data_IF_920187656000
#
_entry.id   IF_920187656000
#
_cell.length_a   1.000
_cell.length_b   1.000
_cell.length_c   1.000
_cell.angle_alpha   90.00
_cell.angle_beta   90.00
_cell.angle_gamma   90.00
#
_symmetry.space_group_name_H-M   'P 1'
#
loop_
_entity.id
_entity.type
_entity.pdbx_description
1 polymer ?
#
# COMPACT_ATOMS: atom_id res chain seq x y z
N UNK A 1 14.59 13.48 -24.55
CA UNK A 1 13.28 13.58 -22.77
C UNK A 1 13.25 12.83 -21.77
N UNK A 2 13.33 13.55 -20.75
CA UNK A 2 13.43 13.46 -19.24
C UNK A 2 11.88 12.57 -19.43
N UNK A 3 11.32 11.95 -18.37
CA UNK A 3 9.76 11.20 -18.17
C UNK A 3 9.07 12.59 -17.61
N UNK A 4 7.66 12.94 -18.55
CA UNK A 4 6.68 13.67 -17.89
C UNK A 4 6.95 13.31 -16.18
N UNK A 5 7.21 14.75 -15.70
CA UNK A 5 6.91 15.40 -14.14
C UNK A 5 5.31 14.88 -13.89
N UNK A 6 4.74 14.39 -13.37
CA UNK A 6 3.27 14.30 -13.07
C UNK A 6 2.85 15.46 -12.03
N UNK A 7 1.39 16.03 -12.46
CA UNK A 7 1.36 17.01 -11.86
C UNK A 7 0.93 16.42 -10.61
N UNK A 8 1.01 16.97 -8.84
CA UNK A 8 -0.09 16.61 -7.93
C UNK A 8 -1.16 16.22 -8.00
N UNK A 9 -2.05 16.79 -9.12
CA UNK A 9 -3.85 16.79 -9.57
C UNK A 9 -3.57 15.64 -10.42
N UNK A 10 -2.51 15.37 -11.32
CA UNK A 10 -2.50 14.22 -11.87
C UNK A 10 -2.25 12.62 -11.33
N UNK A 11 -1.62 13.33 -10.10
CA UNK A 11 -1.31 12.14 -9.17
C UNK A 11 -2.32 11.52 -8.33
N UNK A 12 -3.08 12.33 -7.87
CA UNK A 12 -4.60 12.60 -7.08
C UNK A 12 -5.53 11.73 -7.87
N UNK A 13 -5.69 12.06 -8.96
CA UNK A 13 -6.58 11.90 -9.92
C UNK A 13 -7.02 9.78 -9.90
N UNK A 14 -5.08 9.50 -10.61
CA UNK A 14 -4.67 8.07 -10.52
C UNK A 14 -4.70 7.54 -9.31
N UNK A 15 -4.15 8.16 -8.05
CA UNK A 15 -4.05 7.53 -6.85
C UNK A 15 -5.96 7.21 -6.65
N UNK A 16 -6.85 8.27 -6.59
CA UNK A 16 -8.38 7.69 -6.54
C UNK A 16 -8.71 6.79 -6.95
N UNK A 17 -8.55 6.73 -8.51
CA UNK A 17 -8.90 5.55 -9.46
C UNK A 17 -8.29 4.82 -8.89
N UNK A 18 -7.59 4.05 -8.53
CA UNK A 18 -6.79 2.65 -8.34
C UNK A 18 -7.51 2.23 -7.27
N UNK A 19 -7.73 3.47 -5.69
CA UNK A 19 -8.41 2.80 -4.81
C UNK A 19 -9.41 2.37 -5.15
N UNK A 20 -10.55 3.36 -5.46
CA UNK A 20 -11.89 2.73 -6.10
C UNK A 20 -11.95 0.93 -6.53
N UNK A 21 -10.94 1.40 -7.68
CA UNK A 21 -10.59 0.28 -8.46
C UNK A 21 -10.47 -1.32 -7.85
N UNK A 22 -9.49 -0.91 -6.59
CA UNK A 22 -9.42 -2.15 -5.64
C UNK A 22 -10.48 -2.12 -4.82
N UNK A 23 -11.00 -1.25 -4.36
CA UNK A 23 -12.65 -1.93 -3.42
C UNK A 23 -13.22 -2.72 -4.62
N UNK A 24 -13.67 -2.40 -5.75
CA UNK A 24 -14.38 -2.65 -6.74
C UNK A 24 -14.09 -4.50 -7.12
N UNK A 25 -13.14 -4.96 -6.96
CA UNK A 25 -12.04 -5.60 -7.03
C UNK A 25 -12.39 -6.59 -5.50
N UNK A 26 -12.91 -6.15 -4.79
CA UNK A 26 -13.01 -6.62 -3.85
C UNK A 26 -12.11 -6.76 -2.81
N UNK A 27 -11.39 -5.15 -2.62
CA UNK A 27 -10.42 -5.30 -1.17
C UNK A 27 -11.65 -5.25 -0.07
N UNK A 28 -10.78 -6.16 1.25
CA UNK A 28 -11.59 -6.17 2.01
C UNK A 28 -11.81 -5.06 3.37
N UNK A 29 -10.91 -4.13 3.19
CA UNK A 29 -10.99 -2.73 3.46
C UNK A 29 -10.10 -1.49 2.86
N UNK A 30 -10.77 -0.21 3.23
CA UNK A 30 -10.46 0.82 2.72
C UNK A 30 -9.06 0.89 2.86
N UNK A 31 -8.36 0.53 3.76
CA UNK A 31 -7.20 0.49 4.22
C UNK A 31 -6.23 -0.43 3.83
N UNK A 32 -6.71 -1.83 2.87
CA UNK A 32 -6.28 -2.90 2.45
C UNK A 32 -6.26 -2.21 0.66
N UNK A 33 -7.31 -1.64 0.12
CA UNK A 33 -7.64 -0.59 -1.48
C UNK A 33 -6.53 0.40 -1.38
N UNK A 34 -6.32 1.39 -0.17
CA UNK A 34 -5.44 2.26 -0.16
C UNK A 34 -3.97 1.48 -0.40
N UNK A 35 -3.57 0.32 0.08
CA UNK A 35 -2.12 -0.38 0.23
C UNK A 35 -2.06 -0.56 -1.42
N UNK A 36 -2.94 -0.98 -2.04
CA UNK A 36 -2.99 -1.82 -3.20
C UNK A 36 -2.81 -0.06 -4.07
N UNK A 37 -3.41 0.96 -4.06
CA UNK A 37 -3.40 1.78 -5.05
C UNK A 37 -2.14 2.30 -4.79
N UNK A 38 -1.36 2.36 -3.08
CA UNK A 38 -0.24 3.03 -3.50
C UNK A 38 0.87 1.94 -4.42
N UNK A 39 1.19 0.97 -4.14
CA UNK A 39 1.62 -0.35 -5.11
C UNK A 39 1.46 0.15 -6.43
N UNK A 40 0.36 0.46 -7.33
CA UNK A 40 0.08 0.52 -8.52
C UNK A 40 0.33 2.34 -8.97
N UNK A 41 0.33 3.19 -8.04
CA UNK A 41 0.51 4.67 -8.62
C UNK A 41 2.42 4.63 -8.11
N UNK A 42 2.86 4.13 -7.43
CA UNK A 42 4.20 4.09 -6.76
C UNK A 42 4.90 3.64 -8.29
N UNK A 43 4.42 2.32 -9.00
CA UNK A 43 5.49 2.72 -10.19
C UNK A 43 4.90 3.28 -11.29
N UNK A 44 4.26 3.72 -10.92
CA UNK A 44 3.69 5.02 -12.27
C UNK A 44 4.01 6.30 -12.18
N UNK A 45 4.39 7.09 -10.78
CA UNK A 45 4.69 8.19 -10.27
C UNK A 45 6.31 7.99 -10.47
N UNK A 46 7.08 8.62 -11.32
CA UNK A 46 8.19 9.05 -11.59
C UNK A 46 8.30 10.43 -11.24
N UNK A 47 7.24 11.06 -11.42
CA UNK A 47 7.23 12.53 -11.27
C UNK A 47 6.96 13.74 -9.84
N UNK A 48 6.26 12.98 -8.53
CA UNK A 48 5.92 13.69 -7.88
C UNK A 48 6.75 13.30 -6.47
N UNK A 49 7.53 14.14 -5.68
CA UNK A 49 8.07 13.79 -4.73
C UNK A 49 7.25 13.42 -3.09
N UNK A 50 8.15 12.27 -2.59
CA UNK A 50 7.36 11.54 -1.67
C UNK A 50 6.94 12.25 -0.71
N UNK A 51 6.81 13.33 0.03
CA UNK A 51 6.27 14.02 0.40
C UNK A 51 4.62 14.66 -0.06
N UNK A 52 4.72 15.04 -0.99
CA UNK A 52 3.41 15.41 -1.85
C UNK A 52 2.34 14.38 -1.98
N UNK A 53 3.28 13.04 -2.48
CA UNK A 53 2.46 11.88 -2.47
C UNK A 53 1.71 11.47 -1.23
N UNK A 54 2.53 11.43 -0.53
CA UNK A 54 1.98 10.77 0.78
C UNK A 54 0.41 11.83 1.33
N UNK A 55 0.80 12.94 1.20
CA UNK A 55 0.11 14.00 1.49
C UNK A 55 -1.43 13.68 0.79
N UNK A 56 -0.92 13.91 -0.55
CA UNK A 56 -2.04 13.31 -1.45
C UNK A 56 -2.89 12.45 -1.20
N UNK A 57 -1.93 10.95 -0.99
CA UNK A 57 -2.76 9.57 -0.83
C UNK A 57 -3.30 9.84 0.73
N UNK A 58 -3.04 10.67 1.92
CA UNK A 58 -4.01 10.68 3.19
C UNK A 58 -4.66 11.41 2.71
N UNK A 59 -5.17 12.15 1.83
CA UNK A 59 -6.27 13.31 1.64
C UNK A 59 -7.08 12.23 0.93
N UNK A 60 -7.20 11.63 -0.10
CA UNK A 60 -7.75 10.83 -0.95
C UNK A 60 -8.47 9.68 -0.38
N UNK A 61 -7.25 9.49 0.61
CA UNK A 61 -7.68 8.16 1.75
C UNK A 61 -8.74 8.58 2.85
N UNK A 62 -8.61 9.78 3.54
CA UNK A 62 -9.57 10.22 4.04
C UNK A 62 -10.79 10.83 3.45
N UNK A 63 -11.04 11.08 2.62
CA UNK A 63 -12.18 11.52 1.96
C UNK A 63 -12.89 10.47 1.53
N UNK A 64 -12.31 8.69 0.83
CA UNK A 64 -13.10 7.70 0.36
C UNK A 64 -13.64 7.58 1.41
N UNK A 65 -13.06 7.33 2.97
CA UNK A 65 -13.00 7.09 4.18
C UNK A 65 -14.59 7.48 4.50
N UNK A 66 -14.48 9.00 4.68
CA UNK A 66 -15.60 9.48 4.59
C UNK A 66 -17.09 9.22 3.91
N UNK A 67 -16.73 9.60 2.03
CA UNK A 67 -18.12 8.87 1.58
C UNK A 67 -18.73 7.24 2.06
N UNK A 68 -17.48 6.54 2.80
CA UNK A 68 -17.99 5.22 2.66
C UNK A 68 -18.73 5.06 4.00
N UNK A 69 -18.69 6.93 5.20
CA UNK A 69 -19.12 6.34 6.25
C UNK A 69 -18.22 5.45 7.41
N UNK A 70 -17.21 5.31 6.92
CA UNK A 70 -15.90 4.55 7.68
C UNK A 70 -15.10 5.50 8.17
N UNK A 71 -14.61 5.64 9.84
CA UNK A 71 -13.79 6.45 10.71
C UNK A 71 -12.40 5.92 10.25
N UNK A 72 -11.73 6.90 9.47
CA UNK A 72 -10.51 6.88 9.31
C UNK A 72 -9.75 6.62 10.50
N UNK A 73 -9.00 5.62 10.38
CA UNK A 73 -7.86 5.14 11.62
C UNK A 73 -7.19 6.01 11.82
N UNK A 74 -7.60 6.76 13.23
CA UNK A 74 -6.80 7.45 13.54
C UNK A 74 -5.12 7.24 14.74
N UNK A 75 -4.60 7.55 14.30
CA UNK A 75 -3.19 6.90 15.31
C UNK A 75 -3.73 7.07 16.59
N UNK A 76 -3.29 6.05 17.48
CA UNK A 76 -4.26 5.87 18.88
C UNK A 76 -5.40 6.08 19.11
N UNK A 77 -6.53 5.96 18.22
CA UNK A 77 -7.58 5.69 19.26
C UNK A 77 -7.87 4.14 18.85
N UNK A 78 -8.15 3.09 19.76
CA UNK A 78 -8.43 2.10 19.91
C UNK A 78 -10.11 2.05 19.15
N UNK A 79 -10.53 1.20 18.79
CA UNK A 79 -11.51 0.86 17.62
C UNK A 79 -12.67 1.34 18.99
N UNK A 80 -14.17 1.88 18.90
CA UNK A 80 -14.99 1.51 19.28
C UNK A 80 -15.44 -0.06 19.97
N UNK A 81 -15.02 -0.91 19.13
CA UNK A 81 -15.54 -2.21 18.98
C UNK A 81 -14.20 -2.98 18.90
N UNK A 82 -13.77 -3.88 19.88
CA UNK A 82 -13.30 -5.06 19.96
C UNK A 82 -13.27 -5.43 18.26
N UNK A 83 -12.20 -5.97 17.36
CA UNK A 83 -12.24 -6.55 16.28
C UNK A 83 -11.81 -7.86 16.64
N UNK A 84 -13.55 -8.59 16.55
CA UNK A 84 -13.14 -10.08 16.37
C UNK A 84 -12.76 -10.70 15.00
N UNK A 85 -11.35 -11.22 15.24
CA UNK A 85 -10.47 -11.57 14.22
C UNK A 85 -11.16 -12.60 13.54
N UNK A 86 -12.05 -13.78 14.48
CA UNK A 86 -12.25 -14.95 14.56
C UNK A 86 -11.42 -15.81 15.12
N UNK A 87 -11.18 -17.11 15.15
CA UNK A 87 -10.34 -17.92 15.73
C UNK A 87 -9.12 -17.50 14.77
N UNK A 88 -7.79 -17.73 15.36
CA UNK A 88 -6.77 -17.70 14.55
C UNK A 88 -6.52 -19.03 13.79
N UNK A 89 -6.60 -19.50 12.50
CA UNK A 89 -5.89 -20.65 12.27
C UNK A 89 -4.73 -20.61 12.69
N UNK A 90 -3.91 -21.48 13.43
CA UNK A 90 -2.65 -21.57 13.70
C UNK A 90 -1.87 -21.80 12.26
N UNK A 91 -1.34 -20.28 11.62
CA UNK A 91 -0.41 -20.43 10.48
C UNK A 91 0.09 -22.12 9.95
N UNK A 92 -0.48 -23.11 9.78
CA UNK A 92 0.55 -24.62 9.02
C UNK A 92 1.68 -23.60 8.62
N UNK A 93 2.82 -24.50 9.70
CA UNK A 93 4.24 -23.81 9.40
C UNK A 93 4.37 -24.05 7.80
N UNK A 94 4.29 -22.97 7.17
CA UNK A 94 4.41 -23.05 5.50
C UNK A 94 6.25 -23.00 5.42
N UNK A 95 6.65 -24.31 5.58
CA UNK A 95 7.99 -24.22 5.34
C UNK A 95 8.16 -24.36 3.71
N UNK A 96 8.80 -22.81 3.68
CA UNK A 96 9.22 -22.45 2.26
C UNK A 96 10.75 -23.11 2.09
N UNK A 97 10.09 -23.81 0.93
CA UNK A 97 11.78 -24.51 0.67
C UNK A 97 13.00 -23.45 0.57
N UNK A 98 13.73 -23.47 0.84
CA UNK A 98 15.06 -22.78 0.83
C UNK A 98 15.83 -23.39 -0.33
N UNK A 99 15.81 -23.03 -1.67
CA UNK A 99 16.40 -23.44 -2.23
C UNK A 99 17.86 -23.65 -2.40
N UNK A 100 18.04 -24.69 -2.72
CA UNK A 100 19.95 -24.83 -2.66
C UNK A 100 20.69 -23.76 -3.03
N UNK A 101 21.35 -23.12 -2.59
CA UNK A 101 22.19 -22.37 -2.72
C UNK A 101 23.61 -23.07 -4.25
N UNK A 102 22.82 -22.74 -5.28
CA UNK A 102 24.06 -23.32 -6.65
C UNK A 102 25.29 -23.13 -6.24
N UNK A 103 26.43 -23.64 -6.16
CA UNK A 103 27.36 -23.82 -5.70
C UNK A 103 28.54 -23.01 -6.66
N UNK A 104 28.19 -22.36 -7.29
CA UNK A 104 28.53 -20.94 -8.18
C UNK A 104 28.54 -19.57 -8.01
N UNK A 105 27.10 -19.38 -7.67
CA UNK A 105 27.02 -18.19 -7.42
C UNK A 105 27.77 -17.07 -6.13
N UNK A 106 28.83 -16.93 -6.34
CA UNK A 106 29.56 -15.43 -5.31
C UNK A 106 28.47 -14.68 -4.93
N UNK A 107 27.76 -14.85 -3.96
CA UNK A 107 27.06 -13.46 -3.68
C UNK A 107 28.78 -12.28 -3.00
N UNK A 108 29.10 -11.55 -3.69
CA UNK A 108 29.55 -10.37 -2.93
C UNK A 108 28.73 -9.51 -2.19
N UNK A 109 28.78 -10.02 -0.89
CA UNK A 109 28.69 -8.90 0.72
C UNK A 109 29.44 -7.92 0.46
N UNK A 110 29.22 -6.77 -0.15
CA UNK A 110 29.69 -5.67 0.01
C UNK A 110 29.34 -4.70 1.20
N UNK A 111 30.06 -4.68 2.72
CA UNK A 111 29.09 -4.10 3.71
C UNK A 111 30.02 -2.83 3.51
N UNK A 112 29.29 -2.20 4.80
CA UNK A 112 29.28 -0.83 5.00
C UNK A 112 30.81 -0.31 5.24
N UNK A 113 31.01 0.97 4.73
CA UNK A 113 31.38 2.09 5.79
C UNK A 113 30.53 3.17 5.61
#
# INVERSE_FOLDING_TARGET
MGPATLSPEHYRERFRTALRLALAEGAPSVTTARSRAACSTWRSASGVDYGTAERVRSEVYREECERLGVGPLRAGVAPDEPVDYGPREEDEEIRVPRGRARTDDRVRRGGKR
#
